data_IF_622442321848
#
_entry.id   IF_622442321848
#
_cell.length_a   1.000
_cell.length_b   1.000
_cell.length_c   1.000
_cell.angle_alpha   90.00
_cell.angle_beta   90.00
_cell.angle_gamma   90.00
#
_symmetry.space_group_name_H-M   'P 1'
#
loop_
_entity.id
_entity.type
_entity.pdbx_description
1 polymer ?
#
# COMPACT_ATOMS: atom_id res chain seq x y z
N UNK A 1 -16.84 7.87 -11.79
CA UNK A 1 -15.80 6.74 -10.73
C UNK A 1 -14.90 5.80 -10.55
N UNK A 2 -13.90 5.45 -10.56
CA UNK A 2 -14.00 3.95 -10.01
C UNK A 2 -13.54 3.53 -8.77
N UNK A 3 -14.03 1.96 -8.62
CA UNK A 3 -14.15 1.52 -7.74
C UNK A 3 -13.48 0.15 -7.46
N UNK A 4 -12.37 0.05 -6.34
CA UNK A 4 -11.73 -0.99 -6.30
C UNK A 4 -11.50 -1.68 -4.91
N UNK A 5 -11.89 -3.26 -5.27
CA UNK A 5 -11.39 -3.99 -4.41
C UNK A 5 -10.42 -4.61 -4.22
N UNK A 6 -9.22 -5.07 -3.18
CA UNK A 6 -8.03 -6.12 -2.71
C UNK A 6 -8.48 -7.15 -3.08
N UNK A 7 -7.97 -8.27 -3.46
CA UNK A 7 -8.04 -10.00 -3.76
C UNK A 7 -8.11 -10.02 -2.69
N UNK A 8 -8.26 -11.68 -2.16
CA UNK A 8 -7.84 -12.12 -0.85
C UNK A 8 -8.85 -12.77 0.14
N UNK A 9 -8.33 -13.91 0.59
CA UNK A 9 -9.05 -14.99 0.91
C UNK A 9 -11.05 -14.82 0.97
N UNK A 10 -11.37 -13.70 1.61
CA UNK A 10 -12.39 -13.03 1.59
C UNK A 10 -13.37 -13.60 0.21
N UNK A 11 -12.50 -13.20 -0.59
CA UNK A 11 -13.04 -12.40 -2.07
C UNK A 11 -12.84 -14.10 -2.91
N UNK A 12 -12.49 -15.02 -2.17
CA UNK A 12 -11.85 -16.21 -2.64
C UNK A 12 -12.85 -17.00 -3.42
N UNK A 13 -14.01 -16.27 -4.12
CA UNK A 13 -15.08 -17.20 -5.14
C UNK A 13 -15.61 -16.63 -5.85
N UNK A 14 -15.53 -17.02 -7.49
CA UNK A 14 -16.32 -16.54 -8.46
C UNK A 14 -17.57 -15.65 -8.27
N UNK A 15 -18.18 -16.70 -7.79
CA UNK A 15 -19.32 -16.38 -6.85
C UNK A 15 -19.39 -14.29 -6.14
N UNK A 16 -18.42 -14.57 -5.31
CA UNK A 16 -18.23 -13.46 -4.27
C UNK A 16 -18.00 -12.31 -5.27
N UNK A 17 -16.88 -12.16 -6.08
CA UNK A 17 -16.57 -11.67 -6.96
C UNK A 17 -17.92 -10.73 -7.74
N UNK A 18 -18.43 -11.77 -8.57
CA UNK A 18 -19.52 -11.70 -9.08
C UNK A 18 -20.55 -9.92 -7.90
N UNK A 19 -20.37 -10.80 -7.31
CA UNK A 19 -21.25 -9.99 -6.16
C UNK A 19 -21.05 -8.62 -5.95
N UNK A 20 -19.79 -8.14 -5.87
CA UNK A 20 -18.69 -7.39 -5.35
C UNK A 20 -18.70 -6.26 -7.05
N UNK A 21 -18.84 -6.74 -7.92
CA UNK A 21 -19.35 -6.18 -9.24
C UNK A 21 -20.45 -5.85 -9.45
N UNK A 22 -21.67 -6.87 -9.30
CA UNK A 22 -22.59 -6.26 -9.01
C UNK A 22 -23.53 -5.11 -8.57
N UNK A 23 -22.41 -5.13 -7.30
CA UNK A 23 -22.36 -3.73 -6.45
C UNK A 23 -21.93 -2.41 -6.78
N UNK A 24 -21.39 -2.37 -8.06
CA UNK A 24 -19.97 -1.46 -8.67
C UNK A 24 -19.20 -1.70 -8.82
N UNK A 25 -18.65 -2.58 -8.17
CA UNK A 25 -16.68 -2.45 -8.37
C UNK A 25 -16.47 -2.41 -9.86
N UNK A 26 -15.36 -1.67 -10.05
CA UNK A 26 -15.21 -1.65 -11.46
C UNK A 26 -13.57 -1.84 -11.68
N UNK A 27 -12.46 -2.51 -10.60
CA UNK A 27 -11.50 -3.15 -10.81
C UNK A 27 -10.91 -3.78 -9.34
N UNK A 28 -9.93 -4.32 -9.72
CA UNK A 28 -9.24 -5.08 -8.48
C UNK A 28 -7.81 -4.75 -8.10
N UNK A 29 -7.05 -4.71 -6.91
CA UNK A 29 -5.88 -4.87 -6.65
C UNK A 29 -5.48 -6.11 -6.34
N UNK A 30 -4.69 -6.76 -7.19
CA UNK A 30 -3.46 -7.70 -6.27
C UNK A 30 -2.43 -7.51 -5.35
N UNK A 31 -2.09 -7.98 -4.62
CA UNK A 31 -0.92 -7.56 -3.91
C UNK A 31 -0.19 -8.35 -3.63
N UNK A 32 1.06 -7.75 -4.32
CA UNK A 32 2.26 -8.93 -4.83
C UNK A 32 3.04 -9.00 -3.55
N UNK A 33 2.67 -8.19 -2.52
CA UNK A 33 3.58 -8.40 -0.71
C UNK A 33 3.48 -10.09 -0.58
N UNK A 34 2.51 -10.35 -1.34
CA UNK A 34 1.79 -12.07 -0.57
C UNK A 34 2.03 -12.77 -1.61
N UNK A 35 2.99 -12.94 -2.68
CA UNK A 35 3.42 -14.05 -3.72
C UNK A 35 3.71 -13.11 -4.75
N UNK A 36 3.80 -13.69 -5.56
CA UNK A 36 4.00 -13.13 -7.11
C UNK A 36 2.90 -13.65 -8.36
N UNK A 37 2.90 -12.92 -9.32
CA UNK A 37 1.95 -13.19 -10.53
C UNK A 37 1.51 -14.58 -10.68
N UNK A 38 2.75 -15.73 -10.68
CA UNK A 38 2.42 -17.13 -10.47
C UNK A 38 1.80 -17.71 -9.49
N UNK A 39 2.19 -17.74 -8.32
CA UNK A 39 1.33 -17.82 -7.39
C UNK A 39 -0.17 -17.20 -7.30
N UNK A 40 -0.54 -16.31 -7.58
CA UNK A 40 -1.42 -15.95 -7.38
C UNK A 40 -2.68 -15.69 -8.72
N UNK A 41 -2.06 -15.97 -9.81
CA UNK A 41 -2.39 -16.10 -10.72
C UNK A 41 -3.97 -16.60 -10.82
N UNK A 42 -4.32 -17.71 -9.70
CA UNK A 42 -5.99 -18.38 -9.59
C UNK A 42 -7.06 -17.11 -9.35
N UNK A 43 -6.60 -15.99 -8.43
CA UNK A 43 -7.30 -14.94 -8.33
C UNK A 43 -7.63 -14.32 -9.47
N UNK A 44 -6.73 -14.19 -10.52
CA UNK A 44 -6.44 -13.30 -11.62
C UNK A 44 -8.32 -13.65 -12.42
N UNK A 45 -7.71 -15.19 -13.27
CA UNK A 45 -8.52 -16.22 -13.41
C UNK A 45 -10.10 -15.80 -12.91
N UNK A 46 -9.92 -15.91 -11.44
CA UNK A 46 -11.64 -16.04 -11.08
C UNK A 46 -12.29 -14.72 -11.22
N UNK A 47 -11.33 -13.18 -11.30
CA UNK A 47 -11.64 -12.41 -11.65
C UNK A 47 -12.19 -11.75 -13.08
N UNK A 48 -11.14 -12.38 -14.22
CA UNK A 48 -11.40 -12.42 -16.01
C UNK A 48 -12.84 -13.57 -15.66
N UNK A 49 -13.42 -14.61 -15.36
CA UNK A 49 -14.04 -15.33 -15.01
C UNK A 49 -15.53 -14.80 -14.82
N UNK A 50 -15.56 -13.73 -13.67
CA UNK A 50 -16.65 -13.27 -12.96
C UNK A 50 -16.64 -11.99 -14.04
N UNK A 51 -16.09 -11.62 -14.18
CA UNK A 51 -16.20 -10.02 -14.97
C UNK A 51 -16.94 -10.44 -17.30
N UNK A 52 -16.55 -12.15 -17.48
CA UNK A 52 -16.67 -12.15 -18.54
C UNK A 52 -18.29 -12.82 -18.26
N UNK A 53 -18.81 -13.28 -16.95
CA UNK A 53 -19.79 -13.79 -17.05
C UNK A 53 -21.10 -12.65 -16.69
N UNK A 54 -20.53 -11.85 -16.31
CA UNK A 54 -21.62 -10.46 -16.11
C UNK A 54 -21.28 -9.38 -17.28
N UNK A 55 -20.19 -9.38 -18.19
CA UNK A 55 -19.96 -8.79 -19.80
C UNK A 55 -19.48 -7.73 -18.98
N UNK A 56 -18.81 -7.56 -18.48
CA UNK A 56 -18.11 -6.08 -17.57
C UNK A 56 -16.53 -6.43 -17.72
N UNK A 57 -15.94 -5.02 -18.24
CA UNK A 57 -14.56 -5.24 -18.18
C UNK A 57 -14.09 -4.73 -17.35
N UNK A 58 -13.21 -6.02 -16.36
CA UNK A 58 -12.71 -5.50 -14.72
C UNK A 58 -11.44 -4.76 -15.15
N UNK A 59 -10.68 -3.75 -14.30
CA UNK A 59 -9.20 -3.33 -14.50
C UNK A 59 -9.05 -4.12 -13.46
N UNK A 60 -7.39 -4.58 -13.51
CA UNK A 60 -6.46 -5.24 -12.55
C UNK A 60 -5.31 -4.81 -12.46
N UNK A 61 -5.37 -4.30 -11.51
CA UNK A 61 -4.14 -3.14 -10.74
C UNK A 61 -3.04 -4.38 -9.91
N UNK A 62 -1.92 -4.53 -10.79
CA UNK A 62 -0.36 -5.28 -9.84
C UNK A 62 -0.23 -4.25 -8.70
N UNK A 63 -0.15 -4.17 -7.47
CA UNK A 63 0.47 -3.74 -5.92
C UNK A 63 1.92 -4.40 -6.24
N UNK A 64 2.65 -3.46 -6.61
CA UNK A 64 4.49 -4.12 -6.83
C UNK A 64 4.88 -4.08 -5.27
N UNK A 65 5.69 -5.08 -4.95
CA UNK A 65 6.36 -5.22 -3.41
C UNK A 65 7.06 -4.01 -3.08
N UNK A 66 7.70 -3.31 -4.11
CA UNK A 66 8.89 -2.65 -3.80
C UNK A 66 9.75 -3.13 -2.97
N UNK A 67 10.73 -1.69 -2.62
CA UNK A 67 12.26 -2.46 -1.53
C UNK A 67 12.00 -1.79 -0.75
N UNK A 68 10.09 -2.91 0.49
CA UNK A 68 10.28 -2.09 1.51
C UNK A 68 10.71 -2.84 2.75
N UNK A 69 11.62 -2.60 3.72
CA UNK A 69 12.36 -2.54 4.72
C UNK A 69 11.55 -3.75 5.35
N UNK A 70 12.11 -4.80 5.68
CA UNK A 70 11.40 -5.69 6.36
C UNK A 70 12.61 -6.72 7.26
N UNK A 71 12.34 -6.99 8.66
CA UNK A 71 13.17 -8.06 9.19
C UNK A 71 13.18 -9.19 8.16
N UNK A 72 14.20 -9.99 8.42
CA UNK A 72 14.65 -11.29 7.66
C UNK A 72 14.07 -12.26 8.86
N UNK A 73 14.26 -13.37 7.88
CA UNK A 73 13.28 -14.70 8.47
C UNK A 73 13.92 -15.32 9.92
N UNK A 74 13.24 -15.39 10.90
CA UNK A 74 13.98 -16.07 11.97
C UNK A 74 12.83 -17.13 12.21
N UNK A 75 12.80 -18.37 13.11
CA UNK A 75 11.96 -19.08 13.60
C UNK A 75 11.09 -19.02 14.46
N UNK A 76 11.74 -18.23 15.45
CA UNK A 76 10.85 -18.06 17.12
C UNK A 76 10.27 -16.43 16.85
N UNK A 77 9.19 -16.48 17.33
CA UNK A 77 8.30 -15.04 17.53
C UNK A 77 9.09 -14.83 18.77
N UNK A 78 9.58 -13.28 18.82
CA UNK A 78 10.15 -12.89 20.04
C UNK A 78 9.27 -11.72 20.52
N UNK A 79 9.17 -11.98 21.78
CA UNK A 79 8.37 -11.20 22.87
C UNK A 79 9.02 -9.73 23.21
N UNK A 80 9.17 -8.72 22.75
CA UNK A 80 10.05 -7.21 23.13
C UNK A 80 9.00 -6.84 24.58
N UNK A 81 9.63 -7.03 25.48
CA UNK A 81 9.23 -6.53 26.86
C UNK A 81 9.65 -5.25 27.26
N UNK A 82 8.89 -3.86 27.33
CA UNK A 82 9.28 -2.56 27.39
C UNK A 82 10.29 -2.48 28.40
N UNK A 83 11.11 -1.10 27.78
CA UNK A 83 12.37 -1.39 28.94
C UNK A 83 13.37 -2.33 28.63
N UNK A 84 13.47 -3.15 27.93
CA UNK A 84 14.59 -4.39 28.07
C UNK A 84 15.10 -4.08 26.36
N UNK A 85 16.34 -4.94 26.19
CA UNK A 85 17.13 -4.54 25.21
C UNK A 85 17.44 -5.41 23.93
N UNK A 86 17.25 -4.85 22.78
CA UNK A 86 17.41 -5.92 21.66
C UNK A 86 18.36 -5.81 21.11
N UNK A 87 19.23 -6.88 20.45
CA UNK A 87 20.39 -6.72 19.34
C UNK A 87 19.42 -6.73 17.92
N UNK A 88 20.23 -5.80 17.03
CA UNK A 88 19.44 -5.73 15.61
C UNK A 88 20.53 -6.15 14.79
N UNK A 89 20.40 -7.26 13.83
CA UNK A 89 21.41 -7.79 13.21
C UNK A 89 22.21 -8.43 13.08
N UNK A 90 23.91 -8.78 13.26
CA UNK A 90 24.58 -9.87 13.70
C UNK A 90 24.09 -10.44 14.93
N UNK A 91 24.06 -11.94 15.26
CA UNK A 91 24.09 -12.39 16.53
C UNK A 91 22.69 -11.49 17.33
N UNK A 92 21.30 -10.87 16.20
CA UNK A 92 20.16 -11.12 17.41
C UNK A 92 18.79 -10.98 16.00
N UNK A 93 18.09 -9.56 15.91
CA UNK A 93 17.22 -9.37 15.34
C UNK A 93 17.82 -9.63 14.28
N UNK A 94 17.20 -10.30 12.71
CA UNK A 94 17.97 -9.99 11.53
C UNK A 94 17.69 -8.79 10.90
N UNK A 95 17.74 -7.93 10.81
CA UNK A 95 17.94 -6.51 10.27
C UNK A 95 18.33 -6.40 8.62
N UNK A 96 18.20 -6.10 7.49
CA UNK A 96 19.22 -5.28 6.57
C UNK A 96 19.91 -4.70 6.87
N UNK A 97 21.57 -4.93 6.66
CA UNK A 97 23.16 -3.96 6.66
C UNK A 97 22.58 -2.89 5.92
N UNK A 98 21.74 -2.59 5.01
CA UNK A 98 21.31 -1.39 4.12
C UNK A 98 20.71 -0.25 5.49
N UNK A 99 19.39 -0.77 6.52
CA UNK A 99 18.78 -0.33 7.29
C UNK A 99 19.72 -0.09 8.38
N UNK A 100 20.69 -0.64 8.81
CA UNK A 100 21.38 -0.71 9.98
C UNK A 100 22.46 0.78 9.78
N UNK A 101 23.22 0.92 8.53
CA UNK A 101 23.97 1.75 8.32
C UNK A 101 23.49 3.02 8.00
N UNK A 102 21.84 3.31 8.15
CA UNK A 102 21.17 4.72 8.57
C UNK A 102 20.71 4.44 10.28
N UNK A 103 21.17 4.16 10.77
CA UNK A 103 20.87 3.59 12.22
C UNK A 103 21.61 4.67 12.87
N UNK A 104 21.41 5.62 13.46
CA UNK A 104 22.11 6.48 14.98
C UNK A 104 21.97 6.59 16.08
N UNK A 105 22.55 7.23 16.74
CA UNK A 105 22.02 6.65 18.22
C UNK A 105 20.71 7.74 18.72
N UNK A 106 19.09 7.11 18.97
CA UNK A 106 18.78 8.02 19.35
C UNK A 106 17.38 7.91 18.45
N UNK A 107 18.09 7.35 17.31
CA UNK A 107 17.02 7.10 16.33
C UNK A 107 16.06 6.25 16.91
N UNK A 108 14.49 6.23 16.76
CA UNK A 108 13.10 5.93 16.88
C UNK A 108 13.06 4.72 15.48
N UNK A 109 13.41 3.25 16.41
CA UNK A 109 13.14 1.82 14.75
C UNK A 109 11.60 1.13 14.95
N UNK A 110 10.77 1.81 14.06
CA UNK A 110 9.57 0.93 14.02
C UNK A 110 9.43 -0.21 13.45
N UNK A 111 8.60 -1.33 14.11
CA UNK A 111 8.76 -2.82 13.75
C UNK A 111 7.02 -2.84 13.40
N UNK A 112 6.55 -3.71 12.39
CA UNK A 112 4.85 -4.31 12.32
C UNK A 112 4.31 -2.71 12.11
N UNK A 113 4.37 -2.07 12.02
CA UNK A 113 3.84 -0.95 11.24
C UNK A 113 3.50 -0.01 12.97
N UNK A 114 4.40 -0.29 13.06
CA UNK A 114 5.03 0.85 14.41
C UNK A 114 4.27 0.38 15.84
N UNK A 115 3.92 -0.78 16.26
CA UNK A 115 3.42 -1.57 16.79
C UNK A 115 4.57 -2.08 17.96
N UNK A 116 5.79 -2.13 17.44
CA UNK A 116 6.55 -2.41 18.35
C UNK A 116 7.51 -1.16 18.14
N UNK A 117 8.06 -0.33 19.12
CA UNK A 117 9.19 0.77 18.94
C UNK A 117 10.32 0.74 20.07
N UNK A 118 11.72 0.70 18.77
CA UNK A 118 12.42 0.65 19.85
C UNK A 118 13.51 2.19 19.74
N UNK A 119 14.07 2.14 20.42
CA UNK A 119 15.34 3.03 20.49
C UNK A 119 16.79 2.91 20.44
N UNK A 120 17.40 3.65 19.38
CA UNK A 120 18.86 3.10 19.14
C UNK A 120 19.93 3.60 20.33
N UNK A 121 20.61 3.14 20.88
CA UNK A 121 21.29 3.28 21.55
C UNK A 121 22.73 3.70 21.51
N UNK A 122 23.29 2.73 20.34
CA UNK A 122 24.44 3.46 19.34
C UNK A 122 24.36 3.54 18.08
N UNK A 123 25.15 3.60 17.41
CA UNK A 123 25.17 3.60 15.69
C UNK A 123 25.66 2.38 15.84
N UNK A 124 25.97 1.77 13.92
CA UNK A 124 25.83 0.36 13.71
C UNK A 124 28.02 0.13 14.05
N UNK A 125 27.67 -0.80 15.09
CA UNK A 125 29.04 -1.34 15.67
C UNK A 125 29.44 -1.65 14.34
N UNK A 126 30.62 -2.79 13.44
CA UNK A 126 31.29 -3.93 13.18
C UNK A 126 30.98 -5.25 14.08
N UNK A 127 30.86 -5.75 13.43
CA UNK A 127 30.98 -7.44 14.15
C UNK A 127 31.79 -8.37 13.36
N UNK A 128 32.00 -9.76 14.09
CA UNK A 128 32.54 -10.93 13.53
C UNK A 128 31.23 -11.41 11.98
N UNK A 129 30.00 -11.04 12.03
CA UNK A 129 29.37 -11.52 11.00
C UNK A 129 28.81 -10.41 10.27
N UNK A 130 29.12 -9.41 10.13
CA UNK A 130 28.09 -7.74 9.77
C UNK A 130 28.28 -6.83 11.01
N UNK A 131 27.01 -6.57 10.60
CA UNK A 131 26.79 -5.15 12.18
C UNK A 131 25.58 -5.41 12.46
N UNK A 132 25.69 -4.89 14.04
CA UNK A 132 24.81 -4.86 14.56
C UNK A 132 24.42 -3.72 15.87
N UNK A 133 23.45 -3.42 16.07
CA UNK A 133 23.12 -2.25 16.74
C UNK A 133 22.28 -2.72 18.00
N UNK A 134 22.90 -1.59 19.45
CA UNK A 134 21.52 -2.69 20.37
C UNK A 134 20.54 -1.07 20.39
N UNK A 135 19.39 -1.75 20.50
CA UNK A 135 18.06 -0.70 20.87
C UNK A 135 17.16 -1.15 22.22
N UNK A 136 16.94 0.20 22.41
CA UNK A 136 15.91 -0.41 24.03
C UNK A 136 14.97 -0.15 23.37
N UNK A 137 13.56 -1.13 23.73
CA UNK A 137 12.59 -1.10 23.79
C UNK A 137 11.89 -0.26 24.00
N UNK A 138 10.76 0.62 23.64
CA UNK A 138 10.25 1.61 24.44
C UNK A 138 8.42 1.49 24.03
N UNK A 139 8.07 0.76 22.93
CA UNK A 139 7.00 0.37 22.93
C UNK A 139 6.92 -1.48 23.16
N UNK A 140 6.47 -2.36 23.62
CA UNK A 140 6.68 -3.79 23.69
C UNK A 140 5.52 -4.40 22.77
N UNK A 141 5.70 -5.26 22.35
CA UNK A 141 4.88 -6.42 21.43
C UNK A 141 5.57 -7.55 20.89
N UNK A 142 4.95 -8.06 20.02
CA UNK A 142 4.98 -9.42 19.48
C UNK A 142 6.04 -9.38 18.35
N UNK A 143 7.43 -9.55 18.35
CA UNK A 143 8.21 -9.58 16.91
C UNK A 143 7.91 -10.72 15.90
N UNK A 144 7.11 -10.47 14.51
CA UNK A 144 7.37 -11.84 13.86
C UNK A 144 8.20 -11.46 12.32
N UNK A 145 8.82 -12.61 12.17
CA UNK A 145 9.54 -12.81 10.86
C UNK A 145 8.66 -12.19 10.16
N UNK A 146 9.81 -11.01 8.94
CA UNK A 146 9.11 -10.43 7.84
C UNK A 146 8.30 -9.46 7.85
N UNK A 147 8.39 -8.96 9.39
CA UNK A 147 7.34 -7.49 9.73
C UNK A 147 8.18 -6.47 9.03
N UNK A 148 7.51 -5.49 8.40
CA UNK A 148 8.08 -4.03 8.28
C UNK A 148 8.76 -3.71 9.33
N UNK A 149 9.60 -2.57 8.71
CA UNK A 149 10.65 -1.99 9.57
C UNK A 149 11.06 -0.85 8.72
N UNK A 150 11.08 0.40 10.03
CA UNK A 150 10.86 2.12 9.58
C UNK A 150 12.12 2.56 10.56
N UNK A 151 12.53 3.64 10.14
CA UNK A 151 13.59 4.24 11.15
C UNK A 151 12.64 5.64 10.75
N UNK A 152 12.34 6.33 12.32
CA UNK A 152 11.42 7.51 12.18
C UNK A 152 12.27 8.44 11.45
N UNK A 153 11.60 9.55 10.64
CA UNK A 153 12.40 10.51 9.94
C UNK A 153 13.30 10.41 8.75
N UNK A 154 13.80 9.07 8.40
CA UNK A 154 14.90 8.53 7.90
C UNK A 154 14.31 7.75 6.57
N UNK A 155 15.19 8.07 5.44
CA UNK A 155 14.61 7.23 4.04
C UNK A 155 15.85 6.57 4.19
N UNK A 156 15.87 4.97 3.94
CA UNK A 156 16.94 4.12 3.52
C UNK A 156 16.99 4.39 2.13
N UNK A 157 18.13 4.06 1.36
CA UNK A 157 18.21 4.19 -0.21
C UNK A 157 17.97 2.91 -0.60
N UNK A 158 17.01 2.84 -1.14
CA UNK A 158 16.56 1.15 -1.87
C UNK A 158 16.52 1.43 -2.90
N UNK A 159 16.57 0.31 -4.05
CA UNK A 159 16.25 0.47 -5.43
C UNK A 159 14.81 0.83 -5.89
N UNK A 160 14.07 1.27 -6.46
CA UNK A 160 13.22 0.96 -7.06
C UNK A 160 11.98 -0.11 -6.80
N UNK A 161 13.11 -0.56 -7.92
CA UNK A 161 12.26 -1.91 -7.85
C UNK A 161 12.92 -3.47 -7.72
N UNK A 162 12.24 -4.37 -7.33
CA UNK A 162 13.26 -5.59 -6.57
C UNK A 162 13.59 -6.52 -7.72
N UNK A 163 14.13 -7.99 -8.02
CA UNK A 163 14.02 -8.95 -9.04
C UNK A 163 12.43 -8.93 -9.13
N UNK A 164 12.23 -9.77 -7.88
CA UNK A 164 10.72 -9.83 -8.04
C UNK A 164 10.09 -8.75 -8.88
N UNK A 165 9.81 -7.61 -8.42
CA UNK A 165 9.09 -6.71 -9.17
C UNK A 165 9.36 -6.94 -10.27
N UNK A 166 10.84 -6.95 -11.16
CA UNK A 166 10.98 -7.03 -12.45
C UNK A 166 10.38 -8.40 -12.83
N UNK A 167 10.29 -9.64 -12.28
CA UNK A 167 9.64 -10.96 -12.90
C UNK A 167 8.47 -10.14 -13.11
N UNK A 168 7.56 -10.00 -12.54
CA UNK A 168 6.25 -9.69 -12.64
C UNK A 168 6.23 -8.72 -13.19
N UNK A 169 6.45 -7.61 -13.71
CA UNK A 169 6.32 -6.82 -14.40
C UNK A 169 6.69 -7.47 -16.39
N UNK A 170 7.62 -8.51 -16.20
CA UNK A 170 7.89 -9.23 -17.51
C UNK A 170 6.57 -9.89 -17.98
N UNK A 171 5.77 -10.09 -16.91
CA UNK A 171 4.45 -11.19 -17.14
C UNK A 171 3.35 -10.46 -17.05
N UNK A 172 2.96 -9.25 -16.83
CA UNK A 172 2.15 -8.20 -16.69
C UNK A 172 0.95 -8.67 -17.71
N UNK A 173 1.52 -8.42 -18.70
CA UNK A 173 0.91 -8.55 -20.26
C UNK A 173 -0.19 -9.87 -20.49
N UNK A 174 0.82 -11.04 -20.11
CA UNK A 174 -0.27 -12.51 -20.18
C UNK A 174 -1.27 -12.35 -19.00
N UNK A 175 -0.87 -11.88 -17.75
CA UNK A 175 -2.35 -12.15 -16.99
C UNK A 175 -3.68 -10.59 -17.10
N UNK A 176 -2.90 -10.19 -17.88
CA UNK A 176 -4.37 -9.12 -18.68
C UNK A 176 -3.86 -7.85 -17.32
N UNK A 177 -3.03 -7.84 -16.85
CA UNK A 177 -2.81 -6.70 -16.12
C UNK A 177 -3.08 -5.18 -16.62
N UNK A 178 -3.73 -4.14 -16.07
CA UNK A 178 -4.34 -2.91 -16.64
C UNK A 178 -3.46 -2.00 -16.29
N UNK A 179 -3.16 -2.00 -14.96
CA UNK A 179 -2.35 -1.15 -13.89
C UNK A 179 -1.20 -1.60 -13.08
N UNK A 180 -0.56 -0.72 -12.98
CA UNK A 180 0.78 -1.50 -11.84
C UNK A 180 0.79 0.23 -11.11
N UNK A 181 0.53 -0.20 -9.79
CA UNK A 181 1.10 0.22 -8.35
C UNK A 181 2.38 0.49 -8.30
N UNK A 182 3.32 1.57 -8.08
CA UNK A 182 4.55 1.77 -7.63
C UNK A 182 4.52 2.12 -6.06
N UNK A 183 5.04 1.15 -5.28
CA UNK A 183 4.81 1.74 -3.77
C UNK A 183 6.26 2.58 -3.31
N UNK A 184 6.13 3.15 -2.44
CA UNK A 184 7.19 4.28 -2.12
C UNK A 184 7.76 5.26 -3.06
N UNK A 185 6.91 5.89 -3.63
CA UNK A 185 7.70 6.73 -4.35
C UNK A 185 8.08 7.72 -4.09
N UNK A 186 9.10 8.12 -4.11
CA UNK A 186 9.86 9.16 -3.77
C UNK A 186 10.23 10.57 -4.32
N UNK A 187 10.60 10.11 -5.85
CA UNK A 187 10.90 11.28 -6.61
C UNK A 187 10.49 10.70 -7.99
N UNK A 188 10.77 11.57 -8.90
CA UNK A 188 10.18 11.35 -10.59
C UNK A 188 11.42 10.17 -10.99
N UNK A 189 12.70 9.77 -10.47
CA UNK A 189 13.27 8.81 -10.80
C UNK A 189 13.00 7.47 -10.74
N UNK A 190 12.02 7.19 -9.55
CA UNK A 190 11.05 5.94 -9.33
C UNK A 190 10.67 5.75 -10.75
N UNK A 191 9.53 6.96 -11.04
CA UNK A 191 8.70 6.68 -12.26
C UNK A 191 9.12 6.23 -13.52
N UNK A 192 10.55 7.13 -13.84
CA UNK A 192 11.22 6.37 -15.15
C UNK A 192 11.89 5.23 -14.77
N UNK A 193 12.29 4.94 -14.09
CA UNK A 193 13.11 3.17 -13.87
C UNK A 193 11.48 2.37 -13.90
N UNK A 194 10.63 2.75 -13.40
CA UNK A 194 9.03 1.97 -13.27
C UNK A 194 8.69 1.53 -14.89
N UNK A 195 8.73 2.96 -15.57
CA UNK A 195 8.61 3.13 -17.03
C UNK A 195 9.47 2.54 -18.16
N UNK A 196 11.04 2.05 -17.72
CA UNK A 196 12.04 1.69 -18.74
C UNK A 196 11.34 0.11 -18.71
N UNK A 197 11.15 -0.63 -17.14
CA UNK A 197 10.74 -1.82 -16.95
C UNK A 197 9.50 -1.94 -17.70
N UNK A 198 8.96 -1.57 -17.78
CA UNK A 198 7.30 -1.80 -18.43
C UNK A 198 7.65 -1.64 -19.83
N UNK A 199 8.29 -0.80 -20.55
CA UNK A 199 8.83 -0.57 -21.85
C UNK A 199 9.50 -1.81 -22.14
N UNK A 200 10.70 -2.05 -21.45
CA UNK A 200 11.77 -3.57 -21.91
C UNK A 200 10.58 -4.69 -22.14
N UNK A 201 9.60 -4.61 -21.11
CA UNK A 201 8.79 -6.03 -21.21
C UNK A 201 7.26 -5.67 -22.28
N UNK A 202 7.39 -4.71 -22.94
CA UNK A 202 6.56 -4.84 -23.85
C UNK A 202 5.06 -4.38 -23.44
N UNK A 203 5.53 -3.84 -22.16
CA UNK A 203 3.95 -3.79 -21.19
C UNK A 203 4.03 -1.90 -21.43
N UNK A 204 4.25 -1.09 -22.28
CA UNK A 204 4.47 0.20 -22.36
C UNK A 204 2.69 1.04 -22.14
N UNK A 205 2.14 0.34 -22.44
CA UNK A 205 0.39 0.60 -22.59
C UNK A 205 -0.20 0.42 -20.95
N UNK A 206 0.43 -0.03 -20.24
CA UNK A 206 -0.13 -0.40 -18.94
C UNK A 206 -0.04 0.82 -17.98
N UNK A 207 -1.02 1.41 -17.06
CA UNK A 207 -1.20 2.43 -16.47
C UNK A 207 -0.09 2.73 -15.28
N UNK A 208 0.10 3.71 -15.13
CA UNK A 208 1.12 3.71 -13.58
C UNK A 208 0.64 4.46 -12.54
N UNK A 209 0.33 3.98 -11.31
CA UNK A 209 -0.16 4.77 -10.34
C UNK A 209 0.48 4.24 -9.22
N UNK A 210 1.30 5.99 -8.85
CA UNK A 210 2.29 6.46 -7.80
C UNK A 210 1.91 6.49 -6.89
N UNK A 211 2.07 5.60 -5.65
CA UNK A 211 2.05 5.11 -4.42
C UNK A 211 2.47 6.85 -3.26
N UNK A 212 1.76 7.01 -2.72
CA UNK A 212 2.46 8.87 -1.95
C UNK A 212 2.14 7.98 -1.23
N UNK A 213 3.37 7.38 0.28
CA UNK A 213 3.24 6.72 1.26
C UNK A 213 4.36 7.30 2.31
N UNK A 214 5.18 8.22 1.97
CA UNK A 214 6.34 8.62 2.69
C UNK A 214 6.09 10.66 2.27
N UNK A 215 7.09 11.13 3.13
CA UNK A 215 7.06 12.52 3.29
C UNK A 215 7.60 13.16 2.06
N UNK A 216 9.17 12.50 1.51
CA UNK A 216 9.49 12.54 0.21
C UNK A 216 8.65 12.63 -1.04
N UNK A 217 7.88 11.81 -1.41
CA UNK A 217 6.76 11.73 -2.08
C UNK A 217 5.60 13.14 -1.60
N UNK A 218 5.43 13.04 -0.68
CA UNK A 218 4.19 14.36 -0.42
C UNK A 218 5.00 15.84 -1.11
N UNK A 219 6.06 15.87 -0.64
CA UNK A 219 7.26 16.86 -0.81
C UNK A 219 6.98 17.26 -2.72
N UNK A 220 7.54 16.24 -3.13
CA UNK A 220 8.03 15.87 -4.33
C UNK A 220 6.55 15.64 -5.59
N UNK A 221 5.54 15.82 -5.09
CA UNK A 221 3.98 15.47 -5.75
C UNK A 221 4.29 16.61 -6.99
N UNK A 222 4.14 17.49 -7.15
CA UNK A 222 4.13 18.25 -8.49
C UNK A 222 5.43 17.75 -9.75
N UNK A 223 6.14 17.01 -9.03
CA UNK A 223 7.27 16.84 -10.24
C UNK A 223 7.38 15.22 -10.50
N UNK A 224 6.19 14.78 -9.38
CA UNK A 224 5.64 13.07 -9.92
C UNK A 224 4.84 12.75 -10.65
N UNK A 225 3.50 13.91 -11.45
CA UNK A 225 2.30 14.14 -12.08
C UNK A 225 3.21 14.19 -13.27
N UNK A 226 3.57 14.64 -13.97
CA UNK A 226 4.18 14.47 -15.51
C UNK A 226 4.23 12.74 -15.31
N UNK A 227 5.02 12.05 -15.12
CA UNK A 227 5.64 11.07 -15.31
C UNK A 227 4.37 9.68 -14.81
N UNK A 228 3.61 9.75 -13.96
CA UNK A 228 2.48 8.53 -13.66
C UNK A 228 1.09 9.14 -14.56
N UNK A 229 0.09 8.02 -14.82
CA UNK A 229 -1.11 8.13 -14.95
C UNK A 229 -1.95 8.53 -14.04
N UNK A 230 -2.04 8.02 -12.63
CA UNK A 230 -2.76 7.95 -11.62
C UNK A 230 -1.58 8.89 -10.35
N UNK A 231 -2.28 9.25 -9.32
CA UNK A 231 -1.62 9.42 -7.86
C UNK A 231 -2.46 8.55 -6.86
N UNK A 232 -1.54 7.71 -6.28
CA UNK A 232 -2.60 7.27 -4.93
C UNK A 232 -2.13 7.55 -4.00
N UNK A 233 -2.92 8.20 -2.99
CA UNK A 233 -2.62 8.68 -1.38
C UNK A 233 -2.68 7.68 -0.61
N UNK A 234 -1.97 6.62 -0.40
CA UNK A 234 -1.95 5.32 0.33
C UNK A 234 -2.00 5.84 2.10
N UNK A 235 -2.92 5.97 2.58
CA UNK A 235 -2.97 6.79 3.79
C UNK A 235 -2.30 5.80 5.06
N UNK A 236 -1.74 4.42 5.03
CA UNK A 236 -1.63 3.62 5.91
C UNK A 236 -0.08 3.82 5.79
N UNK A 237 0.78 3.76 4.60
CA UNK A 237 2.43 3.91 5.68
C UNK A 237 2.20 5.37 5.34
N UNK A 238 1.67 6.46 4.83
CA UNK A 238 2.07 7.78 5.28
C UNK A 238 1.39 8.13 6.29
N UNK A 239 0.81 7.98 6.98
CA UNK A 239 -0.06 7.57 8.47
C UNK A 239 0.94 7.64 9.30
N UNK A 240 2.25 6.52 9.15
CA UNK A 240 3.42 6.17 10.30
C UNK A 240 4.41 7.21 9.86
N UNK A 241 4.77 7.59 8.64
CA UNK A 241 5.51 8.73 8.26
C UNK A 241 5.54 10.07 8.74
N UNK A 242 3.81 10.41 10.06
CA UNK A 242 3.72 11.56 9.87
C UNK A 242 2.76 11.10 11.57
N UNK A 243 2.65 12.49 12.29
CA UNK A 243 1.48 12.69 13.20
C UNK A 243 -0.03 12.33 12.71
N UNK A 244 -0.68 11.83 13.42
CA UNK A 244 -1.65 10.97 12.19
C UNK A 244 -2.79 12.08 12.57
N UNK A 245 -3.06 13.01 13.61
CA UNK A 245 -3.80 14.63 13.26
C UNK A 245 -2.82 14.99 11.58
N UNK A 246 -2.08 15.14 11.54
CA UNK A 246 -1.66 16.00 9.94
C UNK A 246 -2.22 15.21 8.74
N UNK A 247 -2.27 14.25 8.78
CA UNK A 247 -2.59 13.09 7.74
C UNK A 247 -3.78 13.69 7.04
N UNK A 248 -4.87 14.05 7.47
CA UNK A 248 -6.35 14.53 6.58
C UNK A 248 -5.51 16.13 6.00
N UNK A 249 -4.50 17.05 6.49
CA UNK A 249 -4.46 18.15 5.88
C UNK A 249 -3.39 17.60 4.44
N UNK A 250 -2.53 16.65 4.52
CA UNK A 250 -1.60 16.05 3.96
C UNK A 250 -2.85 15.33 2.57
N UNK A 251 -3.54 14.85 2.42
CA UNK A 251 -4.64 14.08 2.02
C UNK A 251 -4.73 15.41 1.09
N UNK A 252 -5.42 16.32 2.12
CA UNK A 252 -6.59 17.78 0.68
C UNK A 252 -5.18 18.39 0.33
N UNK A 253 -3.88 18.27 0.59
CA UNK A 253 -2.91 19.16 -0.32
C UNK A 253 -2.23 18.31 -1.45
N UNK A 254 -2.58 16.93 -1.45
CA UNK A 254 -2.42 15.98 -2.75
C UNK A 254 -3.37 16.37 -3.31
N UNK A 255 -5.07 16.08 -3.24
CA UNK A 255 -5.60 16.05 -3.81
C UNK A 255 -6.11 17.16 -4.45
N UNK A 256 -5.72 18.61 -3.61
CA UNK A 256 -5.60 19.36 -4.69
C UNK A 256 -4.47 19.79 -5.33
N UNK A 257 -3.37 19.45 -5.36
CA UNK A 257 -1.93 19.45 -6.33
C UNK A 257 -2.64 18.38 -7.45
N UNK A 258 -3.16 17.49 -7.27
CA UNK A 258 -3.59 16.66 -8.40
C UNK A 258 -4.28 17.42 -9.01
N UNK A 259 -5.76 17.64 -8.85
CA UNK A 259 -6.82 18.61 -8.74
C UNK A 259 -6.37 19.45 -10.38
N UNK A 260 -5.57 20.83 -9.73
CA UNK A 260 -5.54 21.65 -10.15
C UNK A 260 -4.12 21.14 -10.98
N UNK A 261 -3.99 19.89 -11.60
CA UNK A 261 -2.75 19.48 -12.76
C UNK A 261 -3.62 18.41 -13.68
N UNK A 262 -5.02 18.13 -13.23
CA UNK A 262 -5.77 17.66 -13.81
C UNK A 262 -5.60 16.03 -13.97
N UNK A 263 -4.98 15.55 -12.86
CA UNK A 263 -4.39 14.54 -12.58
C UNK A 263 -5.44 13.44 -11.77
N UNK A 264 -5.69 12.48 -12.21
CA UNK A 264 -6.69 11.45 -11.05
C UNK A 264 -6.19 11.05 -10.42
N UNK A 265 -6.74 10.87 -9.32
CA UNK A 265 -6.26 10.00 -8.06
C UNK A 265 -7.11 9.35 -7.30
N UNK A 266 -6.57 8.08 -6.17
CA UNK A 266 -6.87 7.37 -5.55
C UNK A 266 -6.67 7.73 -4.49
N UNK A 267 -8.26 7.45 -3.39
CA UNK A 267 -7.58 6.84 -2.18
C UNK A 267 -8.36 5.89 -1.72
N UNK A 268 -7.51 5.14 -0.60
CA UNK A 268 -7.07 4.05 -0.05
C UNK A 268 -6.33 4.06 1.59
N UNK A 269 -6.84 3.07 1.70
CA UNK A 269 -6.79 2.77 3.48
C UNK A 269 -7.78 3.37 4.72
N UNK A 270 -8.28 1.86 5.17
CA UNK A 270 -8.99 2.32 6.10
C UNK A 270 -10.81 3.44 5.91
N UNK A 271 -11.00 3.01 4.55
CA UNK A 271 -11.92 3.30 3.98
C UNK A 271 -13.41 2.87 4.71
N UNK A 272 -13.20 1.66 4.99
CA UNK A 272 -14.45 1.32 5.84
C UNK A 272 -13.86 0.05 6.79
N UNK A 273 -12.64 0.51 7.42
CA UNK A 273 -11.99 -0.35 8.26
C UNK A 273 -13.08 -1.29 9.29
N UNK A 274 -14.46 -0.43 9.62
CA UNK A 274 -14.91 -1.67 11.09
C UNK A 274 -15.69 -2.60 9.91
N UNK A 275 -16.00 -2.09 8.83
CA UNK A 275 -16.67 -3.66 7.92
C UNK A 275 -15.57 -5.06 7.58
N UNK A 276 -14.39 -4.83 8.11
CA UNK A 276 -13.87 -5.80 8.65
C UNK A 276 -14.45 -7.00 9.61
N UNK A 277 -15.48 -6.28 10.34
CA UNK A 277 -16.04 -7.41 11.55
C UNK A 277 -17.37 -6.91 11.53
N UNK A 278 -17.89 -6.39 10.65
CA UNK A 278 -19.56 -5.34 11.02
C UNK A 278 -20.00 -5.29 9.55
N UNK A 279 -21.65 -5.47 9.52
CA UNK A 279 -22.25 -5.82 8.33
C UNK A 279 -22.21 -4.14 7.86
N UNK A 280 -22.16 -3.24 8.90
CA UNK A 280 -22.57 -1.92 8.37
C UNK A 280 -21.52 -0.93 9.24
N UNK A 281 -20.88 0.14 8.53
CA UNK A 281 -20.02 1.18 8.99
C UNK A 281 -20.30 1.90 9.94
N UNK A 282 -19.45 2.68 10.30
CA UNK A 282 -19.70 3.63 11.31
C UNK A 282 -19.88 5.20 10.66
N UNK A 283 -20.28 5.99 10.54
CA UNK A 283 -20.75 7.23 10.44
C UNK A 283 -19.91 8.12 9.33
N UNK A 284 -18.66 8.05 11.03
CA UNK A 284 -17.33 8.63 10.40
C UNK A 284 -16.29 8.11 8.78
N UNK A 285 -16.57 6.69 8.38
CA UNK A 285 -16.42 6.09 7.04
C UNK A 285 -17.12 6.40 6.25
N UNK A 286 -18.39 6.67 6.49
CA UNK A 286 -19.40 6.66 5.07
C UNK A 286 -19.05 8.61 4.86
N UNK A 287 -18.79 9.53 6.00
CA UNK A 287 -18.55 10.87 5.84
C UNK A 287 -16.95 10.83 5.04
N UNK A 288 -15.94 9.94 5.52
CA UNK A 288 -14.42 10.28 5.24
C UNK A 288 -14.93 9.37 3.07
N UNK A 289 -15.48 8.93 2.96
CA UNK A 289 -15.61 8.42 1.51
C UNK A 289 -16.49 9.29 0.61
N UNK A 290 -17.39 10.04 0.96
CA UNK A 290 -18.20 11.42 0.89
C UNK A 290 -16.99 12.85 0.73
N UNK A 291 -16.61 12.63 1.32
CA UNK A 291 -15.36 13.55 1.92
C UNK A 291 -14.04 13.73 0.23
N UNK A 292 -13.71 12.25 0.26
CA UNK A 292 -12.47 11.84 -0.68
C UNK A 292 -13.42 12.20 -2.24
N UNK A 293 -14.61 11.91 -2.47
CA UNK A 293 -15.18 12.54 -3.54
C UNK A 293 -15.39 14.06 -4.09
N UNK A 294 -15.67 14.73 -2.66
CA UNK A 294 -16.17 16.09 -2.35
C UNK A 294 -14.47 16.79 -2.55
N UNK A 295 -13.42 15.92 -2.39
CA UNK A 295 -11.91 16.33 -3.03
C UNK A 295 -11.83 16.54 -4.53
N UNK A 296 -12.50 15.63 -4.79
CA UNK A 296 -12.16 15.06 -6.84
C UNK A 296 -11.55 13.70 -6.48
N UNK A 297 -11.61 13.08 -5.84
CA UNK A 297 -11.15 11.55 -6.07
C UNK A 297 -11.79 11.23 -7.32
N UNK A 298 -10.90 10.40 -7.79
CA UNK A 298 -11.32 9.92 -9.29
C UNK A 298 -11.77 8.24 -9.13
N UNK A 299 -10.98 7.71 -7.97
CA UNK A 299 -11.41 6.61 -7.27
C UNK A 299 -10.98 6.57 -6.18
N UNK A 300 -11.64 5.13 -5.38
CA UNK A 300 -11.66 5.02 -4.22
C UNK A 300 -11.57 3.44 -3.92
N UNK A 301 -10.53 2.62 -3.22
CA UNK A 301 -10.33 1.21 -2.94
C UNK A 301 -10.19 0.89 -1.47
N UNK A 302 -10.95 -0.39 -1.56
CA UNK A 302 -11.29 -1.21 -0.02
C UNK A 302 -9.99 -1.94 -0.47
N UNK A 303 -9.16 -2.22 1.07
CA UNK A 303 -8.06 -3.26 0.86
C UNK A 303 -8.24 -4.32 1.98
N UNK A 304 -8.38 -4.58 3.06
CA UNK A 304 -8.73 -5.70 3.75
C UNK A 304 -10.10 -5.62 3.61
N UNK A 305 -10.78 -5.12 3.60
CA UNK A 305 -11.87 -5.09 4.10
C UNK A 305 -12.58 -5.93 2.79
N UNK A 306 -12.16 -5.81 1.47
CA UNK A 306 -12.27 -7.00 0.57
C UNK A 306 -11.50 -7.89 0.39
N UNK A 307 -10.43 -7.89 1.06
CA UNK A 307 -8.81 -9.06 1.22
C UNK A 307 -9.80 -10.19 2.54
N UNK A 308 -9.89 -9.45 3.75
CA UNK A 308 -9.98 -10.78 4.55
C UNK A 308 -10.98 -10.18 5.42
N UNK A 309 -11.68 -9.43 5.28
CA UNK A 309 -13.10 -9.02 6.02
C UNK A 309 -14.08 -9.95 5.55
N UNK A 310 -15.29 -9.76 6.78
CA UNK A 310 -16.01 -10.76 6.34
C UNK A 310 -17.55 -10.15 5.69
N UNK A 311 -17.04 -9.09 5.49
CA UNK A 311 -18.18 -8.50 4.53
C UNK A 311 -18.27 -7.93 2.58
N UNK A 312 -17.18 -9.03 1.70
CA UNK A 312 -16.62 -7.86 1.14
C UNK A 312 -17.55 -7.41 0.08
N UNK A 313 -18.49 -8.19 -0.65
CA UNK A 313 -19.82 -7.38 -1.08
C UNK A 313 -20.46 -6.58 -0.48
N UNK A 314 -20.38 -6.54 0.73
CA UNK A 314 -21.57 -5.73 1.03
C UNK A 314 -20.87 -3.91 1.50
N UNK A 315 -19.47 -4.10 1.83
CA UNK A 315 -18.35 -3.02 1.87
C UNK A 315 -18.15 -2.28 0.91
N UNK A 316 -17.96 -3.34 -1.42
CA UNK A 316 -18.30 -2.82 -1.99
C UNK A 316 -19.41 -1.97 -2.11
N UNK A 317 -20.90 -2.32 -1.88
CA UNK A 317 -21.93 -1.25 -1.81
C UNK A 317 -21.88 -0.82 -0.97
N UNK A 318 -21.51 -0.50 0.08
CA UNK A 318 -21.42 0.94 0.84
C UNK A 318 -20.38 1.77 0.50
N UNK A 319 -19.21 1.77 -0.21
CA UNK A 319 -18.37 2.39 -0.94
C UNK A 319 -18.69 3.02 -2.40
N UNK A 320 -19.63 1.78 -3.13
CA UNK A 320 -20.07 2.83 -4.68
C UNK A 320 -21.42 3.66 -4.33
N UNK A 321 -22.19 3.34 -2.92
CA UNK A 321 -23.90 4.22 -3.03
C UNK A 321 -23.07 5.81 -2.49
N UNK A 322 -21.93 5.12 -1.25
CA UNK A 322 -21.85 6.69 -0.93
C UNK A 322 -20.80 7.56 -1.64
N UNK A 323 -20.26 6.60 -2.53
CA UNK A 323 -19.76 7.99 -3.47
C UNK A 323 -20.58 7.91 -4.72
N UNK A 324 -21.19 7.36 -4.83
CA UNK A 324 -22.69 8.26 -5.90
C UNK A 324 -23.30 8.92 -5.51
N UNK A 325 -23.96 8.86 -4.62
CA UNK A 325 -24.49 9.60 -3.91
C UNK A 325 -23.66 11.54 -3.26
N UNK A 326 -22.68 11.45 -3.59
CA UNK A 326 -21.87 12.29 -3.51
C UNK A 326 -21.43 12.98 -4.24
N UNK A 327 -21.90 12.43 -5.56
CA UNK A 327 -21.56 12.60 -7.09
C UNK A 327 -22.45 13.14 -7.47
N UNK A 328 -23.63 12.94 -7.08
CA UNK A 328 -25.13 13.84 -7.27
C UNK A 328 -25.22 14.79 -6.49
N UNK A 329 -24.79 15.13 -5.45
CA UNK A 329 -24.91 16.44 -4.57
C UNK A 329 -23.93 17.31 -5.12
N UNK A 330 -22.57 17.20 -5.72
CA UNK A 330 -21.90 17.81 -6.41
C UNK A 330 -22.74 18.40 -7.67
N UNK A 331 -23.45 17.91 -8.55
CA UNK A 331 -23.57 17.95 -9.94
C UNK A 331 -25.44 19.25 -8.98
N UNK A 332 -25.92 19.06 -8.17
CA UNK A 332 -26.80 19.84 -7.53
C UNK A 332 -26.71 21.00 -7.31
N UNK A 333 -25.24 20.96 -6.89
CA UNK A 333 -25.14 22.08 -5.96
C UNK A 333 -24.17 23.44 -6.95
#
# INVERSE_FOLDING_TARGET
MEYYGTLGPACGSVQTLKEMLAAGMTGVRLNLSHGDLEENGHWIRMVQEAGKELHSQVQILMDLRGPELRLGRFKEEIQAAEGSWLVLGDGGLPVPEEALAYVCPGDRILIDDGKVELEAEAGAAPSAGGCRITARVVRGGLIKSGKSLAIEGKAVPMPTLTESDRKNIREAVSYGITGVMLPFVRNKEDLLVLREALKEAGAGEIQVFAKIENMQGVESIKELLPYCDHVVIARGDLGNAMPLWKLPGVQKRLARECREAGKPFMVVTQMLDSMHERAVPTRAEVLDIYNAVLDSASSLMLTGETAAGSYPAQAVEYLVNTGEEALRDMEEA
#
